data_IF_370905488072
#
_entry.id   IF_370905488072
#
_cell.length_a   1.000
_cell.length_b   1.000
_cell.length_c   1.000
_cell.angle_alpha   90.00
_cell.angle_beta   90.00
_cell.angle_gamma   90.00
#
_symmetry.space_group_name_H-M   'P 1'
#
loop_
_entity.id
_entity.type
_entity.pdbx_description
1 polymer ?
#
# COMPACT_ATOMS: atom_id res chain seq x y z
N UNK A 1 -4.01 -10.74 -32.60
CA UNK A 1 -5.45 -10.84 -32.06
C UNK A 1 -6.22 -9.48 -32.10
N UNK A 2 -7.03 -8.58 -32.54
CA UNK A 2 -7.22 -7.39 -32.22
C UNK A 2 -7.84 -7.07 -31.08
N UNK A 3 -8.04 -8.58 -29.91
CA UNK A 3 -8.79 -7.87 -28.92
C UNK A 3 -7.25 -7.82 -27.97
N UNK A 4 -6.31 -8.69 -28.17
CA UNK A 4 -5.37 -8.34 -27.28
C UNK A 4 -4.52 -7.27 -27.73
N UNK A 5 -4.31 -6.74 -28.87
CA UNK A 5 -4.00 -5.47 -29.20
C UNK A 5 -4.44 -4.16 -28.72
N UNK A 6 -5.84 -4.18 -28.19
CA UNK A 6 -6.92 -3.21 -27.55
C UNK A 6 -6.84 -3.35 -26.21
N UNK A 7 -6.49 -4.29 -25.19
CA UNK A 7 -5.99 -4.47 -24.11
C UNK A 7 -4.58 -4.33 -23.98
N UNK A 8 -3.23 -4.38 -24.93
CA UNK A 8 -2.46 -3.98 -24.75
C UNK A 8 -2.27 -2.69 -25.19
N UNK A 9 -3.67 -2.24 -25.90
CA UNK A 9 -3.13 -0.33 -25.97
C UNK A 9 -3.79 0.32 -24.80
N UNK A 10 -4.86 -0.83 -24.16
CA UNK A 10 -5.03 -0.23 -22.70
C UNK A 10 -4.27 -0.46 -21.43
N UNK A 11 -3.31 -0.73 -21.57
CA UNK A 11 -2.56 -1.01 -20.17
C UNK A 11 -1.41 -0.14 -20.67
N UNK A 12 -1.27 -0.14 -22.07
CA UNK A 12 0.35 0.94 -22.36
C UNK A 12 -0.74 2.24 -21.75
N UNK A 13 -1.75 2.37 -22.16
CA UNK A 13 -2.55 4.26 -22.51
C UNK A 13 -2.72 4.27 -20.96
N UNK A 14 -2.89 3.85 -20.05
CA UNK A 14 -2.46 3.90 -18.55
C UNK A 14 -1.85 4.54 -17.75
N UNK A 15 -0.98 4.91 -18.73
CA UNK A 15 0.13 5.97 -18.20
C UNK A 15 -0.27 7.24 -18.32
N UNK A 16 -0.51 7.20 -19.75
CA UNK A 16 -0.49 8.75 -20.59
C UNK A 16 -1.93 9.06 -20.25
N UNK A 17 -3.06 8.77 -20.58
CA UNK A 17 -4.07 8.92 -20.88
C UNK A 17 -5.12 8.60 -20.03
N UNK A 18 -4.75 7.97 -18.29
CA UNK A 18 -5.64 7.65 -17.41
C UNK A 18 -6.58 9.47 -16.56
N UNK A 19 -7.81 9.09 -16.88
CA UNK A 19 -8.57 10.46 -16.91
C UNK A 19 -8.63 10.50 -15.43
N UNK A 20 -7.98 9.57 -14.01
CA UNK A 20 -7.80 9.93 -13.11
C UNK A 20 -6.43 10.53 -12.75
N UNK A 21 -5.61 10.63 -13.67
CA UNK A 21 -4.47 10.99 -13.26
C UNK A 21 -4.41 12.31 -12.69
N UNK A 22 -4.95 13.74 -12.78
CA UNK A 22 -4.70 15.06 -11.98
C UNK A 22 -4.79 14.44 -10.85
N UNK A 23 -5.86 13.62 -10.36
CA UNK A 23 -5.97 12.86 -8.81
C UNK A 23 -5.18 12.42 -8.22
N UNK A 24 -4.50 11.18 -8.96
CA UNK A 24 -3.04 10.43 -8.25
C UNK A 24 -2.32 11.37 -8.66
N UNK A 25 -1.98 12.53 -9.25
CA UNK A 25 -0.71 13.61 -8.92
C UNK A 25 -1.02 14.37 -7.64
N UNK A 26 -2.39 14.84 -7.90
CA UNK A 26 -2.70 15.89 -6.47
C UNK A 26 -2.61 14.39 -5.01
N UNK A 27 -2.44 13.08 -5.24
CA UNK A 27 -2.21 12.42 -4.31
C UNK A 27 -1.15 12.13 -3.80
N UNK A 28 -0.12 12.41 -5.03
CA UNK A 28 1.48 12.37 -4.77
C UNK A 28 1.80 13.51 -4.26
N UNK A 29 1.28 14.33 -4.95
CA UNK A 29 2.09 16.10 -4.28
C UNK A 29 1.38 16.18 -2.59
N UNK A 30 0.06 15.78 -2.20
CA UNK A 30 -0.23 15.93 -1.07
C UNK A 30 0.95 15.29 -0.07
N UNK A 31 1.40 14.06 -0.29
CA UNK A 31 2.33 13.21 0.16
C UNK A 31 3.96 13.76 0.45
N UNK A 32 4.06 13.70 -0.89
CA UNK A 32 5.49 15.15 -1.01
C UNK A 32 4.96 16.64 0.23
N UNK A 33 4.49 17.12 -0.11
CA UNK A 33 4.34 18.02 0.88
C UNK A 33 4.30 17.78 2.31
N UNK A 34 3.85 16.69 2.66
CA UNK A 34 3.42 15.93 4.09
C UNK A 34 4.87 14.93 4.75
N UNK A 35 5.45 14.92 3.75
CA UNK A 35 6.33 13.82 4.39
C UNK A 35 7.75 14.55 4.78
N UNK A 36 8.29 14.63 5.78
CA UNK A 36 9.45 14.96 6.51
C UNK A 36 10.45 14.00 5.53
N UNK A 37 12.13 14.86 6.28
CA UNK A 37 12.98 13.74 5.77
C UNK A 37 12.91 12.48 6.93
N UNK A 38 13.44 11.38 5.95
CA UNK A 38 13.26 9.89 6.64
C UNK A 38 11.75 9.26 6.82
N UNK A 39 10.81 10.23 7.01
CA UNK A 39 9.03 9.95 7.01
C UNK A 39 8.61 8.89 5.36
N UNK A 40 8.23 7.99 5.89
CA UNK A 40 7.45 7.08 4.53
C UNK A 40 6.34 7.20 4.76
N UNK A 41 5.89 6.62 3.66
CA UNK A 41 4.29 6.34 3.59
C UNK A 41 3.98 4.94 3.21
N UNK A 42 2.92 4.17 3.46
CA UNK A 42 2.81 2.91 3.15
C UNK A 42 0.97 2.95 2.34
N UNK A 43 1.40 3.03 0.91
CA UNK A 43 0.30 1.86 0.21
C UNK A 43 -0.21 0.90 0.17
N UNK A 44 -1.32 0.68 0.79
CA UNK A 44 -2.02 -1.13 0.89
C UNK A 44 -2.40 -2.08 -0.59
N UNK A 45 -3.11 -0.88 -1.12
CA UNK A 45 -3.61 -1.21 -2.50
C UNK A 45 -2.38 -1.55 -3.23
N UNK A 46 -2.31 -2.06 -4.13
CA UNK A 46 -1.52 -2.67 -4.86
C UNK A 46 -2.06 -3.50 -5.96
N UNK A 47 -2.62 -2.84 -7.12
CA UNK A 47 -2.94 -3.39 -8.17
C UNK A 47 -2.56 -3.19 -9.51
N UNK A 48 -2.99 -3.55 -11.16
CA UNK A 48 -2.49 -2.77 -12.22
C UNK A 48 -2.17 -1.27 -12.15
N UNK A 49 -3.71 -1.13 -11.80
CA UNK A 49 -3.99 0.92 -11.97
C UNK A 49 -3.71 1.34 -10.63
N UNK A 50 -3.55 1.14 -9.32
CA UNK A 50 -2.87 1.48 -8.18
C UNK A 50 -1.96 0.97 -7.48
N UNK A 51 -1.12 1.28 -7.65
CA UNK A 51 0.47 0.87 -6.79
C UNK A 51 1.33 2.07 -6.33
N UNK A 52 1.93 1.41 -5.36
CA UNK A 52 3.22 2.05 -5.11
C UNK A 52 4.00 3.17 -6.61
N UNK A 53 4.50 2.28 -7.31
CA UNK A 53 5.07 2.52 -8.69
C UNK A 53 4.49 3.92 -9.27
N UNK A 54 2.87 3.63 -9.74
CA UNK A 54 2.32 4.80 -10.06
C UNK A 54 2.16 6.12 -9.51
N UNK A 55 2.18 5.86 -8.07
CA UNK A 55 2.50 7.12 -7.05
C UNK A 55 3.68 8.26 -7.48
N UNK A 56 5.12 7.00 -7.45
CA UNK A 56 6.50 7.75 -7.98
C UNK A 56 6.55 8.26 -9.05
N UNK A 57 5.80 7.68 -10.02
CA UNK A 57 5.89 7.48 -11.27
C UNK A 57 5.04 9.00 -12.04
N UNK A 58 4.15 9.07 -10.99
CA UNK A 58 3.26 10.54 -11.02
C UNK A 58 4.01 11.68 -10.10
N UNK A 59 5.00 11.47 -9.39
CA UNK A 59 5.91 12.76 -8.98
C UNK A 59 7.06 12.76 -9.83
N UNK A 60 6.63 13.25 -11.29
CA UNK A 60 8.18 13.20 -12.29
C UNK A 60 7.63 15.03 -12.41
N UNK A 61 8.83 15.26 -12.56
CA UNK A 61 10.24 14.99 -12.75
C UNK A 61 10.94 14.75 -11.32
N UNK A 62 10.57 15.42 -10.25
CA UNK A 62 11.27 15.38 -8.91
C UNK A 62 11.84 14.16 -8.01
N UNK A 63 11.09 12.95 -8.26
CA UNK A 63 11.04 11.81 -7.76
C UNK A 63 11.51 12.03 -5.95
N UNK A 64 10.44 12.63 -5.48
CA UNK A 64 10.54 13.39 -4.35
C UNK A 64 9.76 11.90 -3.24
N UNK A 65 9.31 10.84 -4.01
CA UNK A 65 8.52 9.71 -3.42
C UNK A 65 9.88 8.93 -3.46
N UNK A 66 10.38 8.61 -4.16
CA UNK A 66 11.57 7.50 -4.67
C UNK A 66 12.07 7.42 -3.31
N UNK A 67 12.42 5.96 -2.26
CA UNK A 67 12.31 5.54 -1.09
C UNK A 67 11.53 6.32 -0.40
N UNK A 68 10.82 7.16 -0.20
CA UNK A 68 9.62 7.36 0.79
C UNK A 68 8.52 6.50 0.47
N UNK A 69 8.31 5.88 -0.60
CA UNK A 69 6.93 4.88 -0.38
C UNK A 69 8.01 3.69 -1.10
N UNK A 70 7.58 2.26 -0.30
CA UNK A 70 8.30 1.57 -0.77
C UNK A 70 7.21 0.54 -1.64
N UNK A 71 7.44 -0.72 -2.06
CA UNK A 71 6.76 -1.38 -2.82
C UNK A 71 5.66 -2.07 -1.56
N UNK A 72 4.86 -2.14 -2.27
CA UNK A 72 3.85 -3.27 -1.35
C UNK A 72 4.41 -4.59 -1.63
N UNK A 73 3.41 -5.49 -0.18
CA UNK A 73 4.04 -6.46 -0.22
C UNK A 73 3.34 -7.77 -0.95
N UNK A 74 2.96 -7.75 -2.32
CA UNK A 74 2.14 -8.32 -3.52
C UNK A 74 3.20 -8.00 -4.37
N UNK A 75 4.61 -8.79 -4.61
CA UNK A 75 5.43 -8.93 -5.82
C UNK A 75 4.71 -10.03 -6.38
N UNK A 76 4.11 -10.44 -7.39
CA UNK A 76 3.69 -11.68 -8.21
C UNK A 76 5.05 -12.81 -7.94
N UNK A 77 4.71 -13.67 -7.31
CA UNK A 77 5.51 -15.11 -6.81
C UNK A 77 6.06 -15.04 -5.46
N UNK A 78 6.60 -13.65 -4.61
CA UNK A 78 7.12 -13.26 -3.61
C UNK A 78 6.26 -13.01 -2.78
N UNK A 79 5.76 -13.50 -1.50
CA UNK A 79 5.07 -12.70 -0.57
C UNK A 79 6.71 -12.50 0.53
N UNK A 80 5.95 -11.55 1.07
CA UNK A 80 7.26 -10.89 2.13
C UNK A 80 6.13 -10.27 3.14
N UNK A 81 6.56 -10.19 4.56
CA UNK A 81 6.20 -9.16 5.62
C UNK A 81 6.16 -7.78 5.81
N UNK A 82 5.12 -7.03 5.30
CA UNK A 82 5.29 -5.58 4.87
C UNK A 82 6.03 -4.50 6.28
N UNK A 83 7.56 -4.95 6.55
CA UNK A 83 7.55 -4.02 7.64
C UNK A 83 7.62 -3.05 8.08
N UNK A 84 7.91 -1.97 6.41
CA UNK A 84 7.50 -0.70 5.85
C UNK A 84 6.15 -0.04 6.12
N UNK A 85 5.21 -1.14 6.70
CA UNK A 85 4.06 -0.61 6.77
C UNK A 85 4.36 0.01 8.47
N UNK A 86 4.66 -0.76 9.24
CA UNK A 86 5.13 -0.35 10.56
C UNK A 86 5.46 1.24 10.79
N UNK A 87 6.05 1.11 9.95
CA UNK A 87 8.04 2.08 10.03
C UNK A 87 7.22 3.41 9.02
N UNK A 88 5.65 3.78 8.64
CA UNK A 88 4.74 4.72 7.93
C UNK A 88 3.99 5.69 8.52
N UNK A 89 4.46 6.74 8.51
CA UNK A 89 3.55 7.52 8.97
C UNK A 89 2.22 7.82 8.45
N UNK A 90 2.18 8.09 7.17
CA UNK A 90 0.88 7.98 6.48
C UNK A 90 0.99 6.12 5.77
N UNK A 91 -0.61 6.31 6.09
CA UNK A 91 -1.10 4.96 4.95
C UNK A 91 -1.88 4.89 4.40
N UNK A 92 -1.97 4.56 2.96
CA UNK A 92 -2.83 4.92 2.20
C UNK A 92 -3.28 3.87 1.86
N UNK A 93 -5.10 3.91 1.72
CA UNK A 93 -5.93 3.04 1.66
C UNK A 93 -7.27 3.43 0.03
N UNK A 94 -7.95 2.55 -0.19
CA UNK A 94 -8.81 2.99 -1.02
C UNK A 94 -9.93 1.79 -1.25
N UNK A 95 -10.75 2.95 -1.51
CA UNK A 95 -12.27 2.05 -1.29
C UNK A 95 -13.52 2.24 -2.74
N UNK A 96 -14.09 1.53 -3.32
CA UNK A 96 -13.62 0.09 -3.14
C UNK A 96 -12.40 -0.34 -3.11
N UNK A 97 -11.75 -1.60 -2.03
CA UNK A 97 -10.61 -1.97 -2.01
C UNK A 97 -10.40 -2.84 -3.79
N UNK A 98 -9.25 -2.36 -4.22
CA UNK A 98 -8.76 -2.59 -5.89
C UNK A 98 -8.84 -4.23 -5.19
N UNK A 99 -9.14 -5.42 -6.84
CA UNK A 99 -8.79 -6.34 -6.83
C UNK A 99 -7.19 -6.36 -7.53
N UNK A 100 -6.67 -7.36 -7.06
CA UNK A 100 -5.30 -7.13 -7.34
C UNK A 100 -5.39 -8.51 -8.69
N UNK A 101 -4.57 -8.78 -9.36
CA UNK A 101 -4.68 -9.31 -10.79
C UNK A 101 -3.98 -10.83 -10.66
N UNK A 102 -3.41 -10.57 -9.51
CA UNK A 102 -2.76 -12.16 -8.98
C UNK A 102 -3.63 -12.99 -8.45
N UNK A 103 -3.85 -14.51 -8.66
CA UNK A 103 -4.85 -15.48 -8.12
C UNK A 103 -4.32 -15.12 -6.52
N UNK A 104 -3.51 -14.91 -5.78
CA UNK A 104 -2.67 -14.92 -4.30
C UNK A 104 -3.26 -13.82 -3.64
N UNK A 105 -4.48 -12.97 -3.94
CA UNK A 105 -4.45 -12.07 -3.12
C UNK A 105 -5.72 -11.14 -2.21
N UNK A 106 -6.28 -12.89 -1.82
CA UNK A 106 -6.78 -12.86 -0.28
C UNK A 106 -5.60 -11.90 1.01
N UNK A 107 -4.86 -12.04 0.81
CA UNK A 107 -3.68 -11.34 1.83
C UNK A 107 -3.79 -9.75 1.64
N UNK A 108 -3.85 -9.67 0.63
CA UNK A 108 -4.07 -7.86 0.47
C UNK A 108 -5.27 -7.55 0.86
N UNK A 109 -6.47 -8.20 1.22
CA UNK A 109 -7.89 -7.86 1.69
C UNK A 109 -7.69 -8.50 2.84
N UNK A 110 -7.13 -9.02 3.17
CA UNK A 110 -7.31 -9.43 4.67
C UNK A 110 -6.33 -8.37 5.54
N UNK A 111 -5.01 -8.40 4.78
CA UNK A 111 -4.50 -6.85 5.72
C UNK A 111 -5.33 -5.32 5.45
N UNK A 112 -5.53 -5.43 4.32
CA UNK A 112 -6.70 -3.87 4.68
C UNK A 112 -7.96 -4.09 5.49
N UNK A 113 -8.09 -5.03 6.03
CA UNK A 113 -9.32 -5.91 6.99
C UNK A 113 -8.78 -5.64 8.31
N UNK A 114 -7.59 -6.04 8.54
CA UNK A 114 -7.24 -5.26 9.65
C UNK A 114 -6.95 -4.22 9.94
N UNK A 115 -5.95 -3.39 9.05
CA UNK A 115 -6.03 -1.91 9.10
C UNK A 115 -7.37 -1.62 9.33
N UNK A 116 -8.46 -1.92 8.47
CA UNK A 116 -9.34 -0.97 9.10
C UNK A 116 -10.16 -1.19 10.42
N UNK A 117 -10.16 -2.67 11.18
CA UNK A 117 -10.61 -3.02 12.08
C UNK A 117 -9.51 -1.77 13.32
N UNK A 118 -8.49 -1.56 13.09
CA UNK A 118 -7.42 -0.74 13.91
C UNK A 118 -7.57 0.79 13.55
N UNK A 119 -7.73 1.05 12.46
CA UNK A 119 -7.06 2.51 12.25
C UNK A 119 -7.80 3.71 13.67
N UNK A 120 -8.72 3.08 13.67
CA UNK A 120 -9.59 4.73 14.44
C UNK A 120 -8.97 4.58 16.18
N UNK A 121 -8.32 3.23 16.69
CA UNK A 121 -7.25 3.70 17.59
C UNK A 121 -5.81 4.05 17.33
N UNK A 122 -5.89 3.72 15.76
CA UNK A 122 -4.04 4.11 15.68
C UNK A 122 -3.92 5.11 14.81
N UNK A 123 -4.89 5.44 13.72
CA UNK A 123 -4.55 6.14 12.90
C UNK A 123 -5.81 7.80 12.75
N UNK A 124 -5.57 8.58 12.06
CA UNK A 124 -6.71 9.70 12.16
C UNK A 124 -6.48 9.97 10.52
N UNK A 125 -7.73 10.02 9.70
CA UNK A 125 -7.88 10.16 8.19
C UNK A 125 -7.37 11.61 8.14
N UNK A 126 -6.56 12.23 7.40
CA UNK A 126 -5.98 13.43 6.93
C UNK A 126 -6.43 13.81 5.93
N UNK A 127 -6.70 13.28 4.49
CA UNK A 127 -6.59 13.47 3.04
C UNK A 127 -7.49 12.45 2.48
N UNK A 128 -8.67 12.84 1.28
CA UNK A 128 -9.49 11.63 0.64
C UNK A 128 -9.14 12.29 -1.00
N UNK A 129 -8.98 11.88 -1.62
CA UNK A 129 -8.86 11.93 -3.57
C UNK A 129 -10.10 11.20 -4.00
N UNK A 130 -11.43 11.45 -4.15
CA UNK A 130 -12.17 10.65 -5.33
C UNK A 130 -11.45 10.85 -7.08
N UNK A 131 -11.23 9.39 -7.66
CA UNK A 131 -10.40 9.47 -8.46
C UNK A 131 -11.30 9.50 -9.63
N UNK A 132 -12.91 9.88 -9.67
CA UNK A 132 -13.61 10.14 -10.48
C UNK A 132 -14.64 9.12 -11.24
N UNK A 133 -13.80 7.69 -10.78
CA UNK A 133 -14.31 6.13 -11.15
C UNK A 133 -14.70 5.93 -10.29
N UNK A 134 -15.32 5.85 -9.19
CA UNK A 134 -16.15 5.40 -8.18
C UNK A 134 -15.13 4.92 -6.82
N UNK A 135 -14.00 5.13 -7.12
CA UNK A 135 -12.70 5.07 -5.93
C UNK A 135 -12.17 5.82 -5.58
N UNK A 136 -12.55 5.44 -3.99
CA UNK A 136 -11.82 7.33 -3.06
C UNK A 136 -10.57 6.75 -2.40
N UNK A 137 -9.34 7.21 -2.74
CA UNK A 137 -8.54 7.10 -1.47
C UNK A 137 -8.37 7.78 -0.80
N UNK A 138 -8.04 7.36 0.59
CA UNK A 138 -8.06 7.98 1.92
C UNK A 138 -6.75 7.83 2.38
N UNK A 139 -6.16 9.15 2.82
CA UNK A 139 -4.54 9.15 3.69
C UNK A 139 -5.05 8.73 4.91
N UNK A 140 -4.45 8.51 5.66
CA UNK A 140 -4.51 8.11 7.26
C UNK A 140 -3.37 8.42 8.04
N UNK A 141 -2.91 9.24 8.92
CA UNK A 141 -2.05 9.93 9.64
C UNK A 141 -2.12 9.15 10.93
N UNK A 142 -0.64 8.04 11.15
CA UNK A 142 -0.49 7.10 12.21
C UNK A 142 -0.15 8.10 13.67
N UNK A 143 -1.19 7.77 14.98
CA UNK A 143 -1.28 8.77 15.90
C UNK A 143 -0.94 7.84 17.05
N UNK A 144 -0.45 6.64 17.14
CA UNK A 144 -0.07 6.35 18.41
C UNK A 144 1.34 5.30 17.82
N UNK A 145 1.98 5.06 19.08
CA UNK A 145 3.28 3.88 18.50
C UNK A 145 2.91 2.91 18.45
N UNK A 146 3.50 2.24 17.26
CA UNK A 146 3.20 0.65 17.03
C UNK A 146 3.18 -0.07 18.03
N UNK A 147 2.88 -1.06 18.43
CA UNK A 147 2.69 -1.98 19.52
C UNK A 147 3.32 -3.78 19.33
N UNK A 148 3.96 -4.14 19.78
CA UNK A 148 3.95 -5.90 19.42
C UNK A 148 2.99 -6.58 19.32
N UNK A 149 1.63 -6.42 20.30
CA UNK A 149 0.09 -6.82 19.80
C UNK A 149 -0.51 -6.48 18.31
N UNK A 150 -0.07 -5.08 17.89
CA UNK A 150 -0.74 -4.39 16.67
C UNK A 150 -0.10 -5.48 15.59
N UNK A 151 1.83 -5.69 15.53
CA UNK A 151 2.42 -6.33 14.66
C UNK A 151 1.88 -7.69 14.61
N UNK A 152 1.72 -8.37 15.96
CA UNK A 152 1.58 -9.86 15.68
C UNK A 152 -0.22 -9.98 14.96
N UNK A 153 -0.80 -9.56 15.16
CA UNK A 153 -1.90 -9.41 14.49
C UNK A 153 -1.95 -9.15 13.06
N UNK A 154 -1.18 -8.74 12.82
CA UNK A 154 -1.51 -8.52 11.40
C UNK A 154 0.01 -10.00 10.86
N UNK A 155 0.67 -10.38 11.36
CA UNK A 155 1.31 -11.62 11.10
C UNK A 155 0.26 -12.80 10.91
N UNK A 156 -0.30 -12.70 12.19
CA UNK A 156 -1.08 -14.11 11.99
C UNK A 156 -2.23 -13.98 10.92
N UNK A 157 -2.44 -13.12 10.34
CA UNK A 157 -3.05 -13.31 9.20
C UNK A 157 -2.35 -13.49 7.80
N UNK A 158 -1.18 -13.13 7.97
CA UNK A 158 0.04 -13.84 6.74
C UNK A 158 0.47 -15.10 7.23
N UNK A 159 0.20 -15.76 8.31
CA UNK A 159 1.01 -16.90 8.56
C UNK A 159 0.09 -18.05 8.32
N UNK A 160 -1.33 -17.31 8.10
CA UNK A 160 -2.99 -18.04 7.80
C UNK A 160 -3.20 -18.53 6.47
N UNK A 161 -2.68 -17.39 5.85
CA UNK A 161 -2.42 -17.66 3.94
C UNK A 161 -1.16 -18.59 3.63
N UNK A 162 -0.48 -18.43 4.55
CA UNK A 162 1.01 -19.62 4.65
C UNK A 162 1.10 -20.32 5.04
N UNK A 163 -0.06 -20.97 5.34
CA UNK A 163 -0.27 -22.37 6.13
C UNK A 163 0.32 -23.36 5.73
N UNK A 164 1.37 -23.57 4.58
CA UNK A 164 2.30 -24.60 3.96
C UNK A 164 3.25 -24.31 4.68
N UNK A 165 3.75 -23.31 5.13
CA UNK A 165 5.00 -22.68 5.86
C UNK A 165 4.76 -21.57 6.79
N UNK A 166 4.21 -21.96 8.03
CA UNK A 166 4.06 -21.13 9.11
C UNK A 166 5.59 -20.88 9.59
N UNK A 167 5.18 -19.94 10.24
CA UNK A 167 6.52 -19.16 10.82
C UNK A 167 7.06 -18.87 9.68
N UNK A 168 7.27 -18.41 8.44
CA UNK A 168 8.03 -18.11 7.34
C UNK A 168 7.87 -16.53 7.35
N UNK A 169 7.46 -15.99 7.94
CA UNK A 169 7.43 -14.47 8.69
C UNK A 169 8.02 -14.22 10.16
N UNK A 170 7.72 -14.63 11.03
CA UNK A 170 8.35 -14.44 12.27
C UNK A 170 9.56 -14.40 12.42
N UNK A 171 10.69 -14.50 12.38
CA UNK A 171 11.73 -14.45 12.18
C UNK A 171 11.81 -12.93 11.36
N UNK A 172 11.41 -12.27 10.45
CA UNK A 172 11.36 -11.01 9.82
C UNK A 172 10.93 -9.88 11.37
N UNK A 173 9.75 -10.59 11.31
CA UNK A 173 9.18 -9.76 12.59
C UNK A 173 9.85 -9.06 13.85
N UNK A 174 10.26 -10.65 14.28
CA UNK A 174 11.10 -10.58 15.01
C UNK A 174 12.15 -9.63 15.58
N UNK A 175 13.08 -9.84 14.56
CA UNK A 175 13.81 -8.95 14.00
C UNK A 175 13.31 -7.35 14.00
N UNK A 176 12.49 -6.82 13.30
CA UNK A 176 11.94 -6.02 13.46
C UNK A 176 11.45 -5.31 14.81
N UNK A 177 10.87 -6.49 15.56
CA UNK A 177 10.74 -5.60 16.94
C UNK A 177 11.73 -5.38 17.61
N UNK A 178 12.88 -6.76 17.63
CA UNK A 178 14.15 -6.25 18.06
C UNK A 178 14.61 -4.92 18.25
N UNK A 179 14.59 -4.52 16.56
CA UNK A 179 15.35 -3.29 16.77
C UNK A 179 14.85 -2.28 16.88
N UNK A 180 13.47 -2.17 16.96
CA UNK A 180 12.39 -1.29 17.61
C UNK A 180 12.28 -1.12 18.93
N UNK A 181 12.57 -2.11 19.99
CA UNK A 181 12.62 -2.17 21.25
C UNK A 181 11.24 -2.85 21.84
N UNK A 182 10.24 -3.56 21.08
CA UNK A 182 9.31 -3.93 20.94
C UNK A 182 9.06 -5.29 21.44
#
# INVERSE_FOLDING_TARGET
>A
HPADLAEYQRLYELTYYRKDKPQIQAMAQWLVEHLGEGEVAYMIPDDMLYNPGHLRNCDLPSHALDGKLPDSFSVPGTHYFPTGFFDARYVVTADPFPLSLAPDTELGHRFNAVFLQLRETTHQQVATFDMGNGTVFTIWERTTPVTREEVETYLHEFDAENAKYPEMFSVVVENWLAVHGL
#
